data_IF_189397742255
#
_entry.id   IF_189397742255
#
_cell.length_a   1.000
_cell.length_b   1.000
_cell.length_c   1.000
_cell.angle_alpha   90.00
_cell.angle_beta   90.00
_cell.angle_gamma   90.00
#
_symmetry.space_group_name_H-M   'P 1'
#
loop_
_entity.id
_entity.type
_entity.pdbx_description
1 polymer ?
#
# COMPACT_ATOMS: atom_id res chain seq x y z
N UNK A 1 10.24 4.26 -25.56
CA UNK A 1 10.45 5.43 -24.53
C UNK A 1 9.90 5.30 -23.55
N UNK A 2 10.53 4.27 -21.71
CA UNK A 2 9.92 4.21 -20.87
C UNK A 2 9.50 4.77 -20.20
N UNK A 3 8.88 6.02 -20.15
CA UNK A 3 8.76 7.03 -19.24
C UNK A 3 8.21 6.36 -17.69
N UNK A 4 9.14 5.72 -16.69
CA UNK A 4 8.29 5.51 -15.42
C UNK A 4 8.19 6.98 -14.71
N UNK A 5 7.48 7.28 -14.65
CA UNK A 5 6.75 8.32 -13.57
C UNK A 5 7.41 7.47 -12.01
N UNK A 6 8.38 7.00 -11.72
CA UNK A 6 9.04 7.04 -10.56
C UNK A 6 8.75 8.18 -9.49
N UNK A 7 8.12 8.44 -8.87
CA UNK A 7 7.68 9.22 -8.05
C UNK A 7 8.91 8.84 -7.24
N UNK A 8 10.14 10.41 -7.22
CA UNK A 8 11.55 10.19 -6.61
C UNK A 8 11.25 10.31 -5.07
N UNK A 9 11.21 9.24 -3.92
CA UNK A 9 11.20 9.24 -2.48
C UNK A 9 12.47 9.70 -2.59
N UNK A 10 13.16 10.83 -2.23
CA UNK A 10 14.51 11.51 -1.90
C UNK A 10 14.74 11.06 -0.67
N UNK A 11 15.77 9.98 -0.47
CA UNK A 11 15.91 9.33 0.55
C UNK A 11 17.05 10.57 1.03
N UNK A 12 16.59 11.10 2.18
CA UNK A 12 17.06 12.21 2.84
C UNK A 12 18.45 11.41 3.85
N UNK A 13 19.80 11.00 3.13
CA UNK A 13 21.27 10.65 3.62
C UNK A 13 21.55 11.59 4.93
N UNK A 14 20.93 11.35 6.07
CA UNK A 14 21.06 12.04 7.27
C UNK A 14 22.43 11.40 7.36
N UNK A 15 23.38 12.53 7.83
CA UNK A 15 25.03 12.51 7.98
C UNK A 15 25.43 11.43 9.47
N UNK A 16 26.30 10.27 9.03
CA UNK A 16 26.52 9.60 10.35
C UNK A 16 27.72 10.49 11.29
N UNK A 17 26.22 10.60 12.61
CA UNK A 17 27.58 11.25 13.86
C UNK A 17 27.46 9.88 14.53
N UNK A 18 29.03 8.86 14.70
CA UNK A 18 29.34 8.05 15.53
C UNK A 18 29.16 8.96 17.20
N UNK A 19 28.31 7.98 17.72
CA UNK A 19 28.55 8.30 19.41
C UNK A 19 28.70 7.01 19.87
N UNK A 20 29.91 6.41 20.31
CA UNK A 20 29.97 5.19 21.27
C UNK A 20 29.34 5.23 22.54
N UNK A 21 28.61 4.55 22.75
CA UNK A 21 28.52 4.34 24.13
C UNK A 21 28.60 2.84 24.61
N UNK A 22 28.50 2.45 26.05
CA UNK A 22 29.55 1.64 26.74
C UNK A 22 28.55 0.31 26.70
N UNK A 23 29.23 -1.00 26.32
CA UNK A 23 28.97 -2.26 26.64
C UNK A 23 28.90 -2.86 27.82
N UNK A 24 27.19 -3.22 27.88
CA UNK A 24 26.60 -3.72 29.25
C UNK A 24 26.19 -5.24 28.89
N UNK A 25 26.80 -6.61 29.19
CA UNK A 25 26.26 -7.62 29.14
C UNK A 25 24.69 -8.35 29.45
N UNK A 26 24.24 -8.99 29.07
CA UNK A 26 22.99 -9.38 29.55
C UNK A 26 22.94 -10.79 30.02
N UNK A 27 22.05 -10.53 31.53
CA UNK A 27 21.99 -12.54 31.77
C UNK A 27 20.97 -13.11 31.36
N UNK A 28 21.79 -14.07 31.34
CA UNK A 28 21.09 -15.21 30.77
C UNK A 28 19.48 -16.19 31.04
N UNK A 29 18.77 -15.59 30.87
CA UNK A 29 17.69 -17.00 31.10
C UNK A 29 16.44 -17.35 29.62
N UNK A 30 15.96 -18.60 29.65
CA UNK A 30 15.12 -18.99 28.57
C UNK A 30 13.65 -19.78 29.06
N UNK A 31 12.59 -19.05 28.82
CA UNK A 31 11.48 -19.67 29.19
C UNK A 31 11.02 -20.06 27.40
N UNK A 32 11.11 -21.16 27.39
CA UNK A 32 10.54 -22.27 26.10
C UNK A 32 8.73 -21.63 25.84
N UNK A 33 8.35 -20.56 24.58
CA UNK A 33 7.20 -20.63 24.56
C UNK A 33 6.74 -21.66 23.39
N UNK A 34 5.49 -22.38 23.27
CA UNK A 34 5.41 -23.27 22.64
C UNK A 34 4.46 -22.67 21.47
N UNK A 35 5.18 -22.82 20.11
CA UNK A 35 4.51 -22.73 18.67
C UNK A 35 3.20 -22.77 18.13
N UNK A 36 2.33 -21.56 18.28
CA UNK A 36 1.05 -21.57 18.38
C UNK A 36 0.68 -21.13 16.47
N UNK A 37 1.35 -22.20 15.64
CA UNK A 37 1.15 -21.91 13.70
C UNK A 37 -0.31 -21.66 13.73
N UNK A 38 -0.38 -20.22 14.15
CA UNK A 38 -1.82 -19.45 13.10
C UNK A 38 -2.18 -19.59 11.59
N UNK A 39 -2.74 -20.24 11.22
CA UNK A 39 -3.08 -20.13 9.88
C UNK A 39 -3.77 -18.86 9.65
N UNK A 40 -3.22 -17.58 8.58
CA UNK A 40 -3.57 -16.43 8.61
C UNK A 40 -5.20 -16.61 7.63
N UNK A 41 -5.39 -17.34 7.26
CA UNK A 41 -6.53 -17.82 6.15
C UNK A 41 -8.30 -17.38 6.94
N UNK A 42 -7.67 -18.24 8.48
CA UNK A 42 -8.99 -17.96 9.08
C UNK A 42 -9.27 -16.65 9.62
N UNK A 43 -8.80 -15.68 9.89
CA UNK A 43 -9.04 -14.21 10.55
C UNK A 43 -9.06 -13.24 9.53
N UNK A 44 -9.01 -13.55 8.01
CA UNK A 44 -9.06 -12.51 6.37
C UNK A 44 -11.12 -12.77 6.85
N UNK A 45 -11.48 -13.98 6.98
CA UNK A 45 -12.83 -14.46 7.04
C UNK A 45 -13.63 -13.42 7.58
N UNK A 46 -13.03 -13.07 8.80
CA UNK A 46 -13.97 -12.18 9.84
C UNK A 46 -14.22 -10.56 9.58
N UNK A 47 -13.42 -9.94 8.76
CA UNK A 47 -12.91 -8.40 8.67
C UNK A 47 -13.42 -8.05 7.10
N UNK A 48 -14.31 -8.56 6.47
CA UNK A 48 -14.82 -7.69 5.67
C UNK A 48 -16.53 -8.01 5.86
N UNK A 49 -17.01 -6.94 5.77
CA UNK A 49 -18.82 -6.47 6.02
C UNK A 49 -19.26 -7.49 4.82
N UNK A 50 -19.78 -9.07 5.65
CA UNK A 50 -20.46 -10.04 4.40
C UNK A 50 -21.82 -9.92 4.15
N UNK A 51 -21.98 -9.46 3.30
CA UNK A 51 -23.33 -9.97 2.51
C UNK A 51 -23.16 -11.41 2.79
N UNK A 52 -24.21 -12.41 3.53
CA UNK A 52 -24.42 -13.78 4.56
C UNK A 52 -24.61 -14.71 2.56
N UNK A 53 -25.00 -13.87 1.89
CA UNK A 53 -25.41 -14.89 0.32
C UNK A 53 -23.99 -14.92 -0.82
N UNK A 54 -23.26 -14.25 -0.43
CA UNK A 54 -22.20 -14.08 -1.51
C UNK A 54 -21.14 -15.01 -1.41
N UNK A 55 -20.71 -16.00 -2.74
CA UNK A 55 -19.38 -16.89 -2.58
C UNK A 55 -18.56 -15.70 -2.32
N UNK A 56 -17.35 -16.29 -1.71
CA UNK A 56 -15.89 -15.51 -1.41
C UNK A 56 -15.50 -15.00 -2.71
N UNK A 57 -14.90 -13.99 -2.65
CA UNK A 57 -13.96 -13.74 -3.92
C UNK A 57 -13.17 -14.75 -4.46
N UNK A 58 -13.11 -14.99 -5.14
CA UNK A 58 -11.97 -16.11 -5.97
C UNK A 58 -10.59 -15.16 -5.92
N UNK A 59 -9.50 -15.55 -4.57
CA UNK A 59 -8.06 -14.46 -4.46
C UNK A 59 -7.13 -14.87 -5.98
N UNK A 60 -6.81 -14.09 -6.38
CA UNK A 60 -5.52 -14.13 -6.95
C UNK A 60 -4.42 -14.06 -6.52
N UNK A 61 -3.04 -14.78 -6.85
CA UNK A 61 -1.91 -14.18 -6.11
C UNK A 61 -0.53 -13.58 -6.97
N UNK A 62 -0.07 -12.30 -6.58
CA UNK A 62 0.50 -11.84 -7.44
C UNK A 62 2.23 -11.51 -6.77
N UNK A 63 3.13 -10.82 -7.33
CA UNK A 63 4.00 -10.98 -6.42
C UNK A 63 4.44 -9.94 -5.14
N UNK A 64 3.23 -8.48 -5.27
CA UNK A 64 3.50 -7.34 -4.76
C UNK A 64 2.27 -6.87 -4.61
N UNK A 65 0.74 -7.13 -4.77
CA UNK A 65 -0.04 -6.57 -4.52
C UNK A 65 -1.00 -7.57 -3.94
N UNK A 66 -1.55 -6.69 -2.84
CA UNK A 66 -3.24 -7.36 -2.19
C UNK A 66 -4.33 -6.53 -2.03
N UNK A 67 -5.13 -6.47 -2.67
CA UNK A 67 -6.42 -5.55 -2.85
C UNK A 67 -7.34 -5.90 -3.53
N UNK A 68 -8.51 -4.95 -4.31
CA UNK A 68 -9.76 -5.10 -5.04
C UNK A 68 -8.99 -4.49 -6.18
N UNK A 69 -9.30 -5.19 -7.55
CA UNK A 69 -8.71 -4.59 -8.68
C UNK A 69 -10.59 -4.87 -9.81
N UNK A 70 -11.09 -3.45 -10.09
CA UNK A 70 -11.57 -3.61 -11.59
C UNK A 70 -11.32 -3.69 -12.47
N UNK A 71 -11.60 -4.79 -13.69
CA UNK A 71 -11.28 -4.04 -14.84
C UNK A 71 -12.22 -4.19 -15.76
N UNK A 72 -12.46 -2.94 -16.88
CA UNK A 72 -13.42 -2.15 -17.65
C UNK A 72 -12.40 -1.28 -18.40
N UNK A 73 -13.75 -0.22 -19.17
CA UNK A 73 -12.97 0.49 -20.22
C UNK A 73 -13.17 2.04 -19.21
N UNK A 74 -12.72 2.99 -19.58
CA UNK A 74 -12.99 4.01 -19.46
C UNK A 74 -12.38 4.54 -17.46
N UNK A 75 -12.44 4.06 -17.02
CA UNK A 75 -12.13 4.26 -15.49
C UNK A 75 -11.35 5.91 -15.29
N UNK A 76 -12.22 7.00 -14.58
CA UNK A 76 -12.17 7.73 -14.54
C UNK A 76 -11.45 8.76 -13.28
N UNK A 77 -12.06 8.33 -12.20
CA UNK A 77 -11.59 8.55 -10.73
C UNK A 77 -11.78 7.27 -9.78
N UNK A 78 -10.63 7.43 -9.31
CA UNK A 78 -10.76 6.27 -7.80
C UNK A 78 -10.13 6.95 -6.45
N UNK A 79 -10.96 6.05 -5.58
CA UNK A 79 -11.16 7.15 -4.72
C UNK A 79 -11.49 6.03 -3.06
N UNK A 80 -10.45 6.17 -2.22
CA UNK A 80 -11.09 5.84 -0.85
C UNK A 80 -10.40 6.11 0.29
N UNK A 81 -11.00 5.78 1.28
CA UNK A 81 -10.34 6.35 3.01
C UNK A 81 -9.64 4.99 2.99
N UNK A 82 -8.50 5.63 3.97
CA UNK A 82 -8.02 4.95 4.64
C UNK A 82 -7.72 5.22 5.93
N UNK A 83 -8.04 4.67 7.39
CA UNK A 83 -7.43 4.73 8.48
C UNK A 83 -5.68 4.50 8.44
N UNK A 84 -4.45 5.05 8.50
CA UNK A 84 -3.25 4.86 8.59
C UNK A 84 -3.19 3.77 10.06
N UNK A 85 -2.54 2.60 9.58
CA UNK A 85 -2.50 2.31 10.91
C UNK A 85 -1.19 2.34 11.48
N UNK A 86 -0.80 2.07 12.74
CA UNK A 86 0.47 2.04 13.61
C UNK A 86 1.13 0.70 13.01
N UNK A 87 2.63 0.97 12.54
CA UNK A 87 3.27 0.34 12.03
C UNK A 87 4.23 -0.61 12.77
N UNK A 88 4.60 -1.52 12.81
CA UNK A 88 5.81 -2.80 13.83
C UNK A 88 6.76 -3.34 12.84
N UNK A 89 7.93 -3.49 14.00
CA UNK A 89 9.04 -4.54 12.81
C UNK A 89 8.39 -5.84 13.46
N UNK A 90 8.12 -6.77 12.41
CA UNK A 90 7.62 -8.60 12.78
C UNK A 90 8.68 -9.21 13.53
N UNK A 91 8.46 -9.74 14.61
CA UNK A 91 9.04 -10.54 15.37
C UNK A 91 10.62 -11.03 14.77
N UNK A 92 11.73 -10.49 15.24
CA UNK A 92 12.67 -11.03 15.10
C UNK A 92 13.41 -10.58 13.42
N UNK A 93 12.60 -9.54 13.28
CA UNK A 93 13.38 -8.71 11.99
C UNK A 93 14.69 -7.91 12.73
N UNK A 94 15.64 -7.58 11.67
CA UNK A 94 16.82 -6.68 12.06
C UNK A 94 16.28 -5.29 11.86
N UNK A 95 16.68 -4.51 13.34
CA UNK A 95 15.80 -2.89 12.98
C UNK A 95 16.50 -2.00 12.02
N UNK A 96 17.99 -2.63 11.62
CA UNK A 96 18.80 -1.84 10.76
C UNK A 96 18.59 -2.18 9.21
N UNK A 97 17.53 -2.61 9.20
CA UNK A 97 17.39 -3.15 7.89
C UNK A 97 15.63 -2.13 7.82
N UNK A 98 15.47 -1.30 6.37
CA UNK A 98 14.11 -0.65 6.25
C UNK A 98 13.04 -1.78 5.61
N UNK A 99 12.00 -1.83 6.45
CA UNK A 99 10.76 -2.36 6.42
C UNK A 99 10.18 -1.13 5.89
N UNK A 100 8.66 -2.18 4.86
CA UNK A 100 7.87 -1.03 4.31
C UNK A 100 6.52 -1.43 3.71
N UNK A 101 5.24 -0.89 3.49
CA UNK A 101 4.13 -1.02 3.03
C UNK A 101 3.58 0.08 2.33
N UNK A 102 3.21 0.05 1.47
CA UNK A 102 2.31 1.41 0.96
C UNK A 102 0.76 0.91 0.71
N UNK A 103 -0.36 2.02 0.76
CA UNK A 103 -1.84 1.57 0.90
C UNK A 103 -2.06 2.75 -0.37
N UNK A 104 -2.23 2.34 -1.15
CA UNK A 104 -2.76 3.32 -2.61
C UNK A 104 -4.17 2.97 -3.21
N UNK A 105 -5.08 4.09 -3.84
CA UNK A 105 -5.82 4.12 -5.06
C UNK A 105 -5.18 4.05 -6.57
N UNK A 106 -5.77 3.48 -7.36
CA UNK A 106 -4.80 3.59 -8.70
C UNK A 106 -5.98 3.35 -9.92
N UNK A 107 -5.46 4.26 -10.99
CA UNK A 107 -6.30 3.26 -12.37
C UNK A 107 -4.77 3.02 -13.36
N UNK A 108 -5.31 1.87 -13.91
CA UNK A 108 -4.02 0.74 -14.44
C UNK A 108 -2.92 0.42 -13.29
N UNK A 109 -1.84 -0.60 -14.06
CA UNK A 109 -0.92 -0.54 -13.42
C UNK A 109 -1.26 -2.77 -13.08
N UNK A 110 -2.97 -2.96 -13.40
CA UNK A 110 -3.35 -4.64 -13.56
C UNK A 110 -2.69 -4.89 -14.93
N UNK A 111 -3.24 -6.07 -14.94
CA UNK A 111 -2.77 -7.03 -15.75
C UNK A 111 -2.32 -6.72 -16.96
N UNK A 112 -3.83 -6.16 -17.73
CA UNK A 112 -4.27 -5.28 -19.07
C UNK A 112 -3.26 -4.36 -19.29
N UNK A 113 -3.34 -3.80 -18.70
CA UNK A 113 -1.87 -2.56 -18.69
C UNK A 113 -0.78 -2.28 -18.15
N UNK A 114 0.17 -2.90 -17.95
CA UNK A 114 1.77 -3.52 -17.20
C UNK A 114 2.16 -2.07 -17.54
N UNK A 115 2.14 -0.52 -18.84
CA UNK A 115 3.36 0.18 -19.10
C UNK A 115 2.74 1.44 -18.20
N UNK A 116 1.64 1.74 -17.61
CA UNK A 116 1.47 2.94 -16.96
C UNK A 116 0.52 2.84 -15.64
N UNK A 117 0.57 3.41 -14.29
CA UNK A 117 -0.36 3.36 -13.31
C UNK A 117 -0.12 4.90 -12.48
N UNK A 118 -1.38 5.90 -13.02
CA UNK A 118 -1.66 6.63 -12.27
C UNK A 118 -2.00 6.05 -10.49
N UNK A 119 -0.97 6.68 -9.57
CA UNK A 119 -1.65 5.98 -7.92
C UNK A 119 -1.49 7.02 -7.07
N UNK A 120 -1.92 7.56 -6.23
CA UNK A 120 -1.67 8.21 -5.18
C UNK A 120 -1.86 7.17 -3.72
N UNK A 121 -1.27 7.34 -2.47
CA UNK A 121 -1.13 6.63 -1.42
C UNK A 121 -0.37 7.05 -0.39
N UNK A 122 0.06 6.75 0.72
CA UNK A 122 0.66 6.22 1.54
C UNK A 122 1.32 5.16 1.79
N UNK A 123 2.66 5.93 1.97
CA UNK A 123 4.03 4.51 2.45
C UNK A 123 4.25 4.54 3.93
N UNK A 124 4.16 3.71 4.10
CA UNK A 124 4.96 3.44 5.56
C UNK A 124 5.77 2.53 5.86
N UNK A 125 6.82 3.34 6.69
CA UNK A 125 8.64 2.39 6.72
C UNK A 125 8.47 2.44 8.38
N UNK A 126 9.68 1.30 8.52
CA UNK A 126 10.05 1.21 9.78
C UNK A 126 11.65 1.15 9.68
N UNK A 127 12.36 2.05 9.99
CA UNK A 127 13.85 1.80 9.93
C UNK A 127 14.86 2.26 11.48
N UNK A 128 15.38 1.29 12.03
CA UNK A 128 15.93 1.95 13.62
C UNK A 128 14.49 2.00 14.49
N UNK A 129 13.64 1.01 14.30
CA UNK A 129 12.32 1.12 15.21
C UNK A 129 11.49 2.36 15.03
N UNK A 130 12.05 3.31 14.40
CA UNK A 130 11.47 4.72 14.04
C UNK A 130 10.47 4.45 13.31
N UNK A 131 8.99 4.44 13.37
CA UNK A 131 7.79 4.84 12.32
C UNK A 131 8.02 5.76 11.24
N UNK A 132 7.48 5.94 10.26
CA UNK A 132 7.70 7.22 9.15
C UNK A 132 6.51 6.63 8.62
N UNK A 133 5.74 7.79 8.06
CA UNK A 133 4.37 7.33 7.53
C UNK A 133 4.02 9.01 6.22
N UNK A 134 4.39 8.52 4.79
CA UNK A 134 4.32 9.62 3.75
C UNK A 134 3.51 9.10 2.82
N UNK A 135 2.93 11.01 2.60
CA UNK A 135 2.60 10.92 1.21
C UNK A 135 2.96 11.83 0.30
N UNK A 136 3.41 11.52 -0.41
CA UNK A 136 4.83 12.82 -1.65
C UNK A 136 4.87 13.59 -0.37
N UNK A 137 4.78 14.62 -0.52
CA UNK A 137 4.94 15.58 0.62
C UNK A 137 4.85 16.07 2.21
N UNK A 138 3.94 15.22 2.53
CA UNK A 138 2.94 15.49 3.73
C UNK A 138 3.09 14.44 4.50
N UNK A 139 3.36 14.35 5.47
CA UNK A 139 3.20 13.58 6.60
C UNK A 139 1.89 12.85 7.47
N UNK A 140 1.57 11.28 7.12
CA UNK A 140 0.33 11.09 7.67
C UNK A 140 0.65 10.38 8.76
N UNK A 141 0.35 10.97 10.09
CA UNK A 141 0.34 10.29 11.62
C UNK A 141 -0.63 8.72 11.74
N UNK A 142 0.03 7.56 12.59
CA UNK A 142 -1.00 7.11 12.39
C UNK A 142 -2.33 7.10 12.94
N UNK A 143 -3.44 6.79 12.57
CA UNK A 143 -5.05 6.70 13.23
C UNK A 143 -5.35 7.99 12.65
N UNK A 144 -4.66 8.58 11.94
CA UNK A 144 -5.40 9.29 10.94
C UNK A 144 -6.34 8.92 9.93
N UNK A 145 -7.65 9.69 9.35
CA UNK A 145 -8.24 9.11 8.28
C UNK A 145 -7.83 10.03 7.17
N UNK A 146 -7.72 9.22 6.59
CA UNK A 146 -6.76 10.22 5.06
C UNK A 146 -7.48 9.15 3.28
N UNK A 147 -7.97 10.12 3.06
CA UNK A 147 -8.82 10.22 1.60
C UNK A 147 -7.43 10.30 0.34
N UNK A 148 -7.40 9.38 -0.46
CA UNK A 148 -6.57 9.26 -1.09
C UNK A 148 -7.52 8.98 -2.44
N UNK A 149 -6.79 9.75 -3.86
CA UNK A 149 -8.06 10.19 -4.97
C UNK A 149 -6.91 9.97 -6.03
N UNK A 150 -7.29 9.19 -7.16
CA UNK A 150 -6.77 9.54 -8.28
C UNK A 150 -8.05 10.19 -9.69
N UNK A 151 -7.97 11.19 -10.47
CA UNK A 151 -8.74 11.83 -11.50
C UNK A 151 -7.47 12.09 -12.48
N UNK A 152 -8.09 11.06 -13.46
CA UNK A 152 -8.02 11.25 -14.80
C UNK A 152 -8.24 12.30 -16.16
N UNK A 153 -7.69 13.23 -16.39
CA UNK A 153 -8.05 14.62 -17.45
C UNK A 153 -8.66 14.35 -18.50
N UNK A 154 -9.64 14.50 -19.34
CA UNK A 154 -10.80 13.86 -20.34
C UNK A 154 -9.26 13.59 -22.11
N UNK A 155 -8.29 14.29 -21.90
CA UNK A 155 -7.63 13.89 -22.77
C UNK A 155 -6.26 12.77 -22.53
N UNK A 156 -7.19 11.91 -21.35
CA UNK A 156 -6.19 10.72 -21.09
C UNK A 156 -4.01 11.17 -21.06
N UNK A 157 -4.11 12.31 -21.49
CA UNK A 157 -2.33 12.33 -21.46
C UNK A 157 -2.28 13.30 -19.64
N UNK A 158 -3.22 13.05 -18.84
CA UNK A 158 -3.01 13.80 -17.58
C UNK A 158 -3.78 13.23 -16.96
N UNK A 159 -3.57 13.57 -15.37
CA UNK A 159 -3.87 13.02 -14.34
C UNK A 159 -3.83 14.06 -13.08
N UNK A 160 -4.69 14.13 -12.22
CA UNK A 160 -3.93 14.92 -11.39
C UNK A 160 -4.53 13.54 -9.12
N UNK A 161 -3.87 13.85 -8.78
CA UNK A 161 -4.11 12.94 -7.50
C UNK A 161 -4.28 14.24 -6.44
N UNK A 162 -4.50 13.63 -5.08
CA UNK A 162 -4.93 14.62 -3.74
C UNK A 162 -4.93 13.20 -2.99
N UNK A 163 -4.53 13.60 -1.65
CA UNK A 163 -4.12 12.67 -0.37
C UNK A 163 -4.07 13.94 0.31
N UNK A 164 -5.38 13.76 1.22
CA UNK A 164 -6.42 14.41 2.25
C UNK A 164 -6.18 14.12 3.54
N UNK A 165 -5.33 14.94 3.93
CA UNK A 165 -5.66 13.91 6.30
C UNK A 165 -7.16 14.66 6.58
N UNK A 166 -7.91 14.21 6.33
CA UNK A 166 -8.71 14.63 7.80
C UNK A 166 -8.76 15.34 9.19
N UNK A 167 -7.54 15.06 9.87
CA UNK A 167 -7.09 15.68 11.21
C UNK A 167 -6.54 16.88 10.88
N UNK A 168 -5.95 17.01 10.10
CA UNK A 168 -5.14 18.01 9.73
C UNK A 168 -5.74 19.05 8.49
N UNK A 169 -6.76 18.45 7.80
CA UNK A 169 -7.18 19.24 6.92
C UNK A 169 -6.16 19.72 5.72
N UNK A 170 -5.14 18.96 6.11
CA UNK A 170 -4.00 19.46 5.12
C UNK A 170 -4.60 18.51 3.62
N UNK A 171 -4.07 18.58 2.52
CA UNK A 171 -4.15 18.29 1.35
C UNK A 171 -3.02 17.94 0.61
N UNK A 172 -2.02 16.84 0.21
CA UNK A 172 -1.34 17.10 -0.97
C UNK A 172 -1.93 16.87 -2.14
N UNK A 173 -1.26 17.26 -3.24
CA UNK A 173 -1.80 17.33 -4.74
C UNK A 173 -0.85 17.38 -5.57
N UNK A 174 -1.04 16.84 -6.92
CA UNK A 174 -0.33 16.86 -8.14
C UNK A 174 -0.92 16.73 -9.25
N UNK A 175 0.05 16.83 -10.38
CA UNK A 175 -0.53 16.14 -11.55
C UNK A 175 0.72 15.19 -11.94
N UNK A 176 0.21 14.43 -12.73
CA UNK A 176 0.43 12.94 -13.13
C UNK A 176 0.61 13.12 -14.76
N UNK A 177 1.76 12.73 -15.73
CA UNK A 177 1.13 12.46 -17.10
C UNK A 177 0.84 10.83 -17.55
N UNK A 178 0.11 10.91 -18.28
CA UNK A 178 -0.34 9.77 -18.48
C UNK A 178 -0.97 9.17 -19.88
N UNK A 179 -0.44 8.22 -20.55
CA UNK A 179 -0.77 7.87 -22.07
C UNK A 179 -1.30 6.34 -22.27
N UNK A 180 -2.43 5.98 -21.40
CA UNK A 180 -3.17 4.60 -21.07
C UNK A 180 -4.77 4.74 -21.33
N UNK A 181 -5.13 3.83 -21.89
CA UNK A 181 -6.63 3.90 -22.08
C UNK A 181 -7.76 3.67 -21.02
N UNK A 182 -7.01 3.76 -19.37
CA UNK A 182 -7.76 3.29 -17.85
C UNK A 182 -8.40 2.52 -18.18
N UNK A 183 -8.25 1.12 -18.53
CA UNK A 183 -8.78 -0.17 -18.66
C UNK A 183 -9.02 -0.80 -16.60
N UNK A 184 -8.30 0.13 -15.99
CA UNK A 184 -9.14 -0.50 -14.74
C UNK A 184 -8.31 0.12 -13.52
N UNK A 185 -9.09 -0.29 -12.34
CA UNK A 185 -9.45 0.63 -11.06
C UNK A 185 -9.00 -0.03 -10.07
N UNK A 186 -8.18 0.21 -9.00
CA UNK A 186 -7.61 -0.91 -7.87
C UNK A 186 -7.79 0.08 -6.33
N UNK A 187 -7.69 -0.40 -5.28
CA UNK A 187 -7.26 -0.41 -4.28
C UNK A 187 -6.03 -1.33 -3.56
N UNK A 188 -5.10 -1.02 -3.56
CA UNK A 188 -4.05 -1.80 -3.17
C UNK A 188 -3.17 -1.70 -2.04
N UNK A 189 -3.02 -2.60 -0.83
CA UNK A 189 -1.59 -2.81 -0.16
C UNK A 189 -0.88 -3.36 -1.06
N UNK A 190 0.44 -2.52 -0.97
CA UNK A 190 1.55 -3.34 -1.63
C UNK A 190 3.00 -3.59 -1.11
N UNK A 191 3.64 -4.47 -1.32
CA UNK A 191 4.64 -5.29 -1.18
C UNK A 191 6.09 -4.78 -1.65
N UNK A 192 6.25 -3.56 -0.93
CA UNK A 192 7.39 -2.63 -1.95
C UNK A 192 8.34 -3.41 -2.64
N UNK A 193 8.93 -3.00 -3.75
CA UNK A 193 10.23 -3.38 -4.19
C UNK A 193 11.34 -1.80 -4.61
N UNK A 194 12.20 -2.12 -3.61
CA UNK A 194 13.52 -1.34 -4.08
C UNK A 194 14.84 -1.59 -4.69
N UNK A 195 15.00 -0.84 -5.34
CA UNK A 195 17.11 -1.05 -5.65
C UNK A 195 17.62 -2.53 -6.22
N UNK A 196 16.34 -3.10 -6.40
CA UNK A 196 16.37 -5.01 -7.29
C UNK A 196 15.84 -5.82 -6.48
N UNK A 197 15.62 -5.54 -4.99
CA UNK A 197 15.25 -6.44 -3.73
C UNK A 197 14.26 -6.19 -3.06
N UNK A 198 13.40 -6.86 -2.95
CA UNK A 198 12.29 -6.39 -2.07
C UNK A 198 12.31 -5.90 -0.28
N UNK A 199 11.77 -5.13 -0.38
CA UNK A 199 11.51 -4.14 0.97
C UNK A 199 10.91 -5.18 1.85
N UNK A 200 11.44 -5.40 2.79
CA UNK A 200 10.64 -6.40 3.89
C UNK A 200 9.30 -5.52 4.50
N UNK A 201 8.24 -6.84 4.17
CA UNK A 201 7.24 -6.05 5.44
C UNK A 201 7.43 -5.76 6.23
N UNK A 202 6.24 -4.57 6.55
CA UNK A 202 6.55 -4.15 8.38
C UNK A 202 5.20 -5.03 8.45
N UNK A 203 4.90 -4.56 9.99
CA UNK A 203 3.48 -5.53 10.34
C UNK A 203 2.62 -4.48 10.36
N UNK A 204 1.73 -3.77 9.43
CA UNK A 204 1.07 -3.46 9.75
C UNK A 204 -0.29 -3.54 9.99
N UNK A 205 -0.82 -4.45 11.10
CA UNK A 205 -2.23 -4.97 11.32
C UNK A 205 -3.16 -5.34 9.99
N UNK A 206 -4.10 -4.35 9.87
CA UNK A 206 -5.08 -4.05 8.91
C UNK A 206 -4.87 -3.10 8.30
N UNK A 207 -5.10 -2.84 6.88
CA UNK A 207 -5.51 -1.29 6.31
C UNK A 207 -6.78 -1.83 5.34
N UNK A 208 -7.67 -0.99 6.18
CA UNK A 208 -9.43 -1.49 5.46
C UNK A 208 -9.39 0.03 4.41
N UNK A 209 -10.08 -0.14 3.22
CA UNK A 209 -9.91 0.69 2.13
C UNK A 209 -11.13 0.85 2.55
N UNK A 210 -12.05 2.27 3.21
CA UNK A 210 -13.29 2.59 3.43
C UNK A 210 -13.48 3.62 1.94
N UNK A 211 -15.12 3.48 2.05
CA UNK A 211 -15.60 4.53 1.00
C UNK A 211 -15.05 4.81 -0.33
N UNK A 212 -14.90 3.23 -0.86
CA UNK A 212 -14.67 3.51 -1.85
C UNK A 212 -15.29 3.77 -2.94
N UNK A 213 -15.06 4.39 -3.68
CA UNK A 213 -15.47 4.87 -5.47
C UNK A 213 -14.82 4.72 -6.33
N UNK A 214 -15.55 4.50 -7.34
CA UNK A 214 -14.92 5.07 -9.12
C UNK A 214 -15.89 5.30 -10.13
N UNK A 215 -15.47 6.42 -10.70
CA UNK A 215 -16.09 6.63 -11.92
C UNK A 215 -15.45 6.60 -13.38
N UNK A 216 -16.05 6.53 -14.32
CA UNK A 216 -16.06 5.98 -15.37
C UNK A 216 -16.33 7.36 -16.66
N UNK A 217 -15.93 7.57 -17.77
CA UNK A 217 -16.32 8.47 -18.97
C UNK A 217 -17.56 8.19 -19.60
N UNK A 218 -18.26 6.97 -19.37
CA UNK A 218 -19.73 6.92 -19.32
C UNK A 218 -20.51 7.39 -18.62
N UNK A 219 -20.32 7.37 -17.36
CA UNK A 219 -20.89 8.10 -16.20
C UNK A 219 -21.73 6.68 -15.79
N UNK A 220 -20.87 5.99 -15.47
CA UNK A 220 -21.11 4.80 -14.62
C UNK A 220 -20.17 5.38 -13.35
N UNK A 221 -20.62 4.75 -12.10
CA UNK A 221 -20.06 4.82 -11.29
C UNK A 221 -20.55 3.92 -9.73
N UNK A 222 -19.59 3.50 -8.97
CA UNK A 222 -19.84 2.51 -7.91
C UNK A 222 -18.79 2.10 -7.19
N UNK A 223 -18.89 1.22 -6.06
CA UNK A 223 -17.33 1.15 -4.91
C UNK A 223 -16.83 -0.48 -5.81
N UNK A 224 -15.90 -0.75 -4.95
CA UNK A 224 -14.66 -2.13 -5.11
C UNK A 224 -16.04 -3.53 -4.84
N UNK A 225 -17.32 -3.36 -4.63
CA UNK A 225 -18.43 -4.20 -4.58
C UNK A 225 -17.86 -5.19 -6.25
N UNK A 226 -17.94 -6.44 -6.11
CA UNK A 226 -17.58 -7.42 -7.36
C UNK A 226 -16.26 -7.19 -7.90
N UNK A 227 -15.35 -6.36 -7.36
CA UNK A 227 -14.17 -6.63 -7.86
C UNK A 227 -13.09 -7.77 -7.85
N UNK A 228 -12.64 -7.82 -8.25
CA UNK A 228 -11.68 -9.16 -8.51
C UNK A 228 -10.29 -9.09 -7.04
N UNK A 229 -10.38 -9.77 -6.54
CA UNK A 229 -9.53 -10.27 -5.27
C UNK A 229 -7.89 -10.79 -5.67
N UNK A 230 -6.77 -9.88 -5.72
CA UNK A 230 -5.69 -9.85 -5.55
C UNK A 230 -5.01 -10.26 -3.72
N UNK A 231 -3.91 -11.03 -3.88
CA UNK A 231 -2.86 -11.01 -2.69
C UNK A 231 -1.44 -11.39 -3.12
N UNK A 232 -1.00 -11.10 -1.83
CA UNK A 232 0.93 -11.22 -1.93
C UNK A 232 1.01 -12.74 -2.11
N UNK A 233 1.71 -12.67 -2.62
CA UNK A 233 2.39 -14.55 -2.62
C UNK A 233 3.37 -14.06 -2.25
N UNK A 234 4.05 -15.02 -0.69
CA UNK A 234 4.85 -15.02 0.21
C UNK A 234 6.22 -15.10 -0.20
N UNK A 235 6.93 -14.24 -0.57
CA UNK A 235 8.42 -14.43 -0.93
C UNK A 235 9.12 -15.89 -0.15
N UNK A 236 9.49 -16.44 -1.38
CA UNK A 236 10.43 -17.73 -0.70
C UNK A 236 11.49 -16.97 0.35
N UNK A 237 11.69 -17.91 1.30
CA UNK A 237 13.07 -17.99 2.35
C UNK A 237 14.02 -17.98 1.44
N UNK A 238 14.92 -17.27 0.59
CA UNK A 238 16.08 -17.57 0.80
C UNK A 238 16.76 -18.24 1.45
N UNK A 239 16.93 -19.53 1.71
CA UNK A 239 17.77 -20.27 3.15
C UNK A 239 16.49 -21.47 2.80
N UNK A 240 16.50 -22.26 2.11
CA UNK A 240 16.49 -23.87 2.51
C UNK A 240 17.59 -24.66 2.12
#
# INVERSE_FOLDING_TARGET
MKFLALLHITLLTAATTTFAFPTAEPPTSSPQVPSRRSRPSSRLQNLLPRDSNANPPTVTYTQNWAGAVLTGAGYRTVAATITVPPVRLPPGSNSDVLHGVSAWVGIDGAHACPDAILQAGVAMYMNHSIPRYWACRLRHPPNDAVTLNVTAAPSLLAATFSVTNHRTGQTDSGTLTSSSGHPSSAWIVEDLWAGGGGVPLVDFGTIAFTKTRFATDGGITGGAAGAAMEGVRRRGRSGD
#
